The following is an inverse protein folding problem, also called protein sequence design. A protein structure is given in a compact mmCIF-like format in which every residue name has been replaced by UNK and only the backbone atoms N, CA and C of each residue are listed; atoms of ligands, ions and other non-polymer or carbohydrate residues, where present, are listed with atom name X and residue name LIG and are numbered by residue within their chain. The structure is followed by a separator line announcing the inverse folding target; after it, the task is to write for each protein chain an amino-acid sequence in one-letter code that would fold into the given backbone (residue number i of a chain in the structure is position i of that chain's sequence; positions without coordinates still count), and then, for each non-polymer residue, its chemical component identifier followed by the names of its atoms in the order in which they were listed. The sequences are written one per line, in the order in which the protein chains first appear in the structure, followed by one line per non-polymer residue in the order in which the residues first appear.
data_IF_417580944093
#
_entry.id   IF_417580944093
#
_cell.length_a   1.000
_cell.length_b   1.000
_cell.length_c   1.000
_cell.angle_alpha   90.00
_cell.angle_beta   90.00
_cell.angle_gamma   90.00
#
_symmetry.space_group_name_H-M   'P 1'
#
loop_
_entity.id
_entity.type
_entity.pdbx_description
1 polymer ?
#
# COMPACT_ATOMS: atom_id res chain seq x y z
N UNK A 1 -2.53 82.60 -18.75
CA UNK A 1 -3.34 82.83 -17.55
C UNK A 1 -4.61 81.90 -17.50
N UNK A 2 -4.81 81.25 -16.56
CA UNK A 2 -3.86 80.66 -15.17
C UNK A 2 -4.71 79.65 -14.75
N UNK A 3 -4.06 78.52 -13.94
CA UNK A 3 -2.89 78.47 -12.90
C UNK A 3 -2.53 77.64 -12.53
N UNK A 4 -1.82 76.98 -11.86
CA UNK A 4 -0.47 77.63 -11.71
C UNK A 4 0.51 76.41 -10.57
N UNK A 5 1.51 75.73 -11.40
CA UNK A 5 2.79 75.83 -10.69
C UNK A 5 3.25 75.53 -9.47
N UNK A 6 4.12 74.91 -8.68
CA UNK A 6 5.63 75.37 -9.69
C UNK A 6 6.58 74.03 -9.20
N UNK A 7 8.07 74.01 -9.61
CA UNK A 7 8.79 72.99 -9.87
C UNK A 7 9.87 73.89 -8.42
N UNK A 8 10.83 73.08 -8.29
CA UNK A 8 12.27 73.48 -8.14
C UNK A 8 13.26 72.43 -7.28
N UNK A 9 14.38 72.03 -7.02
CA UNK A 9 15.36 72.22 -7.49
C UNK A 9 16.80 71.15 -6.46
N UNK A 10 17.07 70.83 -7.09
CA UNK A 10 18.32 70.07 -6.37
C UNK A 10 19.32 70.96 -6.25
N UNK A 11 20.36 70.68 -5.14
CA UNK A 11 21.71 70.20 -5.56
C UNK A 11 22.15 69.21 -4.26
N UNK A 12 23.28 68.06 -4.81
CA UNK A 12 24.38 67.06 -4.39
C UNK A 12 25.21 68.08 -2.80
N UNK A 13 25.81 66.62 -2.01
CA UNK A 13 26.92 66.95 -1.09
C UNK A 13 27.00 65.59 -0.86
N UNK A 14 28.17 64.65 -1.31
CA UNK A 14 28.65 63.56 -0.83
C UNK A 14 29.90 64.54 0.03
N UNK A 15 31.46 63.89 0.89
CA UNK A 15 31.11 62.41 1.39
C UNK A 15 32.32 62.67 2.48
N UNK A 16 32.18 61.48 3.71
CA UNK A 16 33.54 61.03 4.32
C UNK A 16 33.84 60.86 5.50
N UNK A 17 34.39 60.14 5.91
CA UNK A 17 35.25 59.82 6.77
C UNK A 17 34.59 58.72 7.95
N UNK A 18 34.52 56.88 7.44
CA UNK A 18 36.28 56.68 8.30
C UNK A 18 36.92 57.19 9.77
N UNK A 19 36.74 56.56 10.49
CA UNK A 19 37.17 56.06 11.85
C UNK A 19 37.19 54.64 12.45
N UNK A 20 38.53 53.93 12.20
CA UNK A 20 38.71 53.04 12.47
C UNK A 20 39.39 52.66 14.56
N UNK A 21 38.92 52.00 15.23
CA UNK A 21 39.67 51.75 16.64
C UNK A 21 39.18 50.59 17.50
N UNK A 22 40.26 49.90 16.97
CA UNK A 22 40.13 48.49 18.53
C UNK A 22 40.59 49.11 19.93
N UNK A 23 40.12 48.51 20.76
CA UNK A 23 40.29 48.59 21.77
C UNK A 23 40.03 46.97 22.33
N UNK A 24 41.15 46.07 22.87
CA UNK A 24 41.01 44.97 23.91
C UNK A 24 41.37 45.92 25.11
N UNK A 25 40.48 45.06 25.72
CA UNK A 25 41.15 44.67 27.12
C UNK A 25 40.40 43.41 28.18
N UNK A 26 40.77 42.63 28.83
CA UNK A 26 40.15 41.45 29.34
C UNK A 26 40.00 41.16 31.01
N UNK A 27 39.37 41.49 31.42
CA UNK A 27 38.65 41.16 33.18
C UNK A 27 37.39 41.28 33.26
N UNK A 28 36.77 40.37 33.93
CA UNK A 28 35.78 39.90 35.08
C UNK A 28 34.38 39.61 34.27
N UNK A 29 33.82 38.49 35.37
CA UNK A 29 32.89 38.08 35.62
C UNK A 29 31.54 37.35 35.32
N UNK A 30 31.91 36.03 35.82
CA UNK A 30 30.93 35.13 35.67
C UNK A 30 29.13 35.79 36.34
N UNK A 31 28.59 36.09 34.86
CA UNK A 31 26.97 35.54 34.88
C UNK A 31 26.25 36.09 33.45
N UNK A 32 26.31 35.44 32.83
CA UNK A 32 24.81 35.40 32.46
C UNK A 32 24.84 34.04 31.33
N UNK A 33 24.66 32.63 32.25
CA UNK A 33 24.08 31.36 31.83
C UNK A 33 22.56 31.92 30.98
N UNK A 34 21.67 32.27 31.15
CA UNK A 34 20.55 32.70 30.95
C UNK A 34 20.09 33.57 29.37
N UNK A 35 20.70 33.59 28.45
CA UNK A 35 20.29 34.35 27.73
C UNK A 35 20.60 33.96 26.11
N UNK A 36 20.12 33.00 25.66
CA UNK A 36 20.36 32.48 25.02
C UNK A 36 19.13 30.66 24.36
N UNK A 37 18.28 31.10 24.65
CA UNK A 37 17.51 29.74 24.95
C UNK A 37 15.60 30.15 24.39
N UNK A 38 15.90 31.39 23.54
CA UNK A 38 14.76 31.87 22.58
C UNK A 38 14.92 32.42 21.69
N UNK A 39 15.59 32.03 21.00
CA UNK A 39 15.88 32.67 19.05
C UNK A 39 16.43 31.43 18.08
N UNK A 40 15.80 29.96 18.88
CA UNK A 40 15.97 28.89 17.22
C UNK A 40 14.75 27.60 17.85
N UNK A 41 13.58 28.57 17.59
CA UNK A 41 12.18 27.87 17.72
C UNK A 41 11.25 28.56 15.87
N UNK A 42 11.95 29.47 15.20
CA UNK A 42 11.32 29.95 13.77
C UNK A 42 12.11 29.94 12.37
N UNK A 43 13.02 28.34 12.33
CA UNK A 43 12.93 28.36 11.16
C UNK A 43 12.51 26.70 10.74
N UNK A 44 12.06 25.63 11.22
CA UNK A 44 12.15 24.72 10.20
C UNK A 44 10.74 24.00 9.91
N UNK A 45 9.73 24.79 9.50
CA UNK A 45 8.32 24.23 9.40
C UNK A 45 8.60 24.99 8.01
N UNK A 46 8.24 23.95 6.69
CA UNK A 46 7.58 24.84 5.48
C UNK A 46 8.57 23.81 4.08
N UNK A 47 8.92 23.08 4.45
CA UNK A 47 9.67 21.65 3.27
C UNK A 47 8.36 20.35 3.83
N UNK A 48 7.39 20.33 2.86
CA UNK A 48 6.35 19.44 2.68
C UNK A 48 7.18 17.81 2.24
N UNK A 49 6.97 16.88 3.22
CA UNK A 49 8.01 15.65 2.66
C UNK A 49 7.88 15.32 1.59
N UNK A 50 8.64 16.01 0.60
CA UNK A 50 8.15 15.01 -0.74
C UNK A 50 8.37 13.42 -1.07
N UNK A 51 7.64 12.52 -1.52
CA UNK A 51 7.94 11.10 -1.64
C UNK A 51 8.65 11.05 -3.10
N UNK A 52 9.43 10.16 -2.67
CA UNK A 52 10.53 10.36 -4.02
C UNK A 52 10.35 9.01 -4.90
N UNK A 53 10.18 9.06 -5.73
CA UNK A 53 9.82 8.19 -6.49
C UNK A 53 11.32 7.30 -7.19
N UNK A 54 12.77 8.06 -7.08
CA UNK A 54 14.14 6.90 -6.81
C UNK A 54 14.29 6.55 -5.52
N UNK A 55 13.80 7.11 -4.32
CA UNK A 55 13.79 6.28 -2.70
C UNK A 55 13.05 5.51 -2.94
N UNK A 56 11.79 5.28 -3.28
CA UNK A 56 10.58 3.93 -3.56
C UNK A 56 11.54 2.97 -4.23
N UNK A 57 11.96 3.27 -5.75
CA UNK A 57 12.87 2.22 -6.03
C UNK A 57 13.73 1.58 -5.69
N UNK A 58 14.56 2.62 -4.86
CA UNK A 58 15.98 2.07 -4.26
C UNK A 58 15.08 1.16 -2.84
N UNK A 59 14.23 1.39 -2.10
CA UNK A 59 13.23 0.88 -1.55
C UNK A 59 12.96 -0.43 -1.66
N UNK A 60 12.34 -0.62 -2.98
CA UNK A 60 11.62 -1.67 -3.51
C UNK A 60 12.68 -2.92 -3.44
N UNK A 61 14.55 -2.17 -3.97
CA UNK A 61 15.57 -2.97 -4.62
C UNK A 61 16.04 -3.49 -3.44
N UNK A 62 15.41 -3.07 -2.25
CA UNK A 62 16.33 -3.81 -1.08
C UNK A 62 15.99 -4.92 -0.52
N UNK A 63 16.81 -6.00 0.55
CA UNK A 63 15.70 -7.49 0.67
C UNK A 63 14.39 -7.41 0.82
N UNK A 64 13.93 -8.04 0.40
CA UNK A 64 12.24 -8.59 0.75
C UNK A 64 12.65 -8.92 2.44
N UNK A 65 13.48 -9.43 2.83
CA UNK A 65 13.63 -9.42 4.64
C UNK A 65 13.76 -8.26 5.22
N UNK A 66 14.02 -7.27 4.65
CA UNK A 66 13.88 -5.50 5.08
C UNK A 66 12.71 -5.28 5.04
N UNK A 67 11.51 -5.82 4.35
CA UNK A 67 10.25 -5.32 4.37
C UNK A 67 9.64 -6.62 4.83
N UNK A 68 9.88 -7.42 5.81
CA UNK A 68 9.34 -8.40 6.49
C UNK A 68 8.64 -9.75 5.56
N UNK A 69 8.96 -9.45 3.83
CA UNK A 69 8.49 -10.51 3.16
C UNK A 69 8.89 -11.99 3.48
N UNK A 70 7.97 -12.94 3.60
CA UNK A 70 8.66 -14.44 3.98
C UNK A 70 9.19 -14.51 2.83
N UNK A 71 9.99 -15.62 3.43
CA UNK A 71 11.07 -16.16 3.20
C UNK A 71 10.91 -16.65 1.08
N UNK A 72 9.59 -17.29 0.84
CA UNK A 72 9.25 -18.09 -0.69
C UNK A 72 9.05 -16.85 -1.15
N UNK A 73 8.85 -15.75 -0.90
CA UNK A 73 8.54 -14.37 -1.75
C UNK A 73 9.79 -13.21 -1.52
N UNK A 74 10.68 -13.29 -1.07
CA UNK A 74 12.09 -12.64 -0.90
C UNK A 74 12.15 -12.17 -2.26
N UNK A 75 12.36 -13.04 -3.25
CA UNK A 75 13.70 -13.52 -4.29
C UNK A 75 12.09 -13.04 -5.71
N UNK A 76 11.04 -12.77 -5.20
CA UNK A 76 10.20 -11.99 -6.27
C UNK A 76 10.89 -10.52 -6.85
N UNK A 77 11.30 -10.51 -8.03
CA UNK A 77 11.26 -8.98 -8.37
C UNK A 77 10.44 -8.69 -9.19
N UNK A 78 9.58 -7.62 -8.99
CA UNK A 78 8.50 -6.98 -9.51
C UNK A 78 9.19 -5.46 -10.12
N UNK A 79 8.99 -5.38 -11.46
CA UNK A 79 9.02 -3.66 -11.69
C UNK A 79 7.70 -3.10 -11.61
N UNK A 80 7.56 -2.45 -10.81
CA UNK A 80 6.40 -1.24 -10.60
C UNK A 80 6.70 0.00 -11.59
N UNK A 81 5.21 0.21 -12.23
CA UNK A 81 5.82 1.52 -12.92
C UNK A 81 4.96 2.63 -12.06
N UNK A 82 6.09 3.28 -11.34
CA UNK A 82 5.31 4.32 -10.03
C UNK A 82 5.57 5.83 -11.04
N UNK A 83 4.56 6.28 -10.75
CA UNK A 83 3.56 7.39 -10.64
C UNK A 83 3.59 8.40 -9.28
N UNK A 84 4.61 9.52 -9.04
CA UNK A 84 4.16 9.84 -7.91
C UNK A 84 3.63 11.46 -8.15
N UNK A 85 2.72 12.04 -7.31
CA UNK A 85 2.15 12.87 -7.50
C UNK A 85 1.97 13.77 -5.72
N UNK A 86 2.33 15.27 -6.15
CA UNK A 86 2.00 16.07 -4.53
C UNK A 86 0.44 15.88 -4.34
N UNK A 87 -0.70 16.33 -5.36
CA UNK A 87 -2.15 15.54 -4.42
C UNK A 87 -2.65 15.54 -6.08
N UNK A 88 -3.56 14.71 -5.66
CA UNK A 88 -4.87 14.27 -6.25
C UNK A 88 -6.50 14.47 -5.75
N UNK A 89 -7.22 14.02 -6.88
CA UNK A 89 -8.38 14.13 -6.01
C UNK A 89 -8.59 12.51 -5.43
N UNK A 90 -8.00 11.60 -6.36
CA UNK A 90 -8.07 10.22 -5.59
C UNK A 90 -7.01 9.25 -6.62
N UNK A 91 -5.90 8.26 -5.69
CA UNK A 91 -4.91 7.92 -6.55
C UNK A 91 -5.79 6.52 -7.40
N UNK A 92 -6.55 6.05 -6.81
CA UNK A 92 -7.48 4.97 -7.33
C UNK A 92 -8.35 5.93 -8.98
N UNK A 93 -8.76 6.75 -8.59
CA UNK A 93 -9.85 7.41 -9.98
C UNK A 93 -8.69 7.97 -10.85
N UNK A 94 -7.37 8.48 -10.76
CA UNK A 94 -6.20 8.42 -11.36
C UNK A 94 -5.80 7.48 -12.17
N UNK A 95 -5.45 6.32 -11.31
CA UNK A 95 -4.68 5.09 -11.87
C UNK A 95 -6.07 4.60 -13.22
N UNK A 96 -7.29 4.67 -12.82
CA UNK A 96 -8.55 4.24 -13.61
C UNK A 96 -8.47 4.97 -14.99
N UNK A 97 -7.82 6.60 -14.83
CA UNK A 97 -8.01 7.28 -16.01
C UNK A 97 -6.65 7.24 -16.63
N UNK A 98 -5.93 6.75 -16.57
CA UNK A 98 -4.17 6.44 -16.83
C UNK A 98 -4.55 5.27 -17.52
N UNK A 99 -5.38 3.91 -17.26
CA UNK A 99 -5.57 2.64 -17.81
C UNK A 99 -6.57 2.55 -18.78
N UNK A 100 -7.06 3.82 -18.61
CA UNK A 100 -8.30 3.89 -19.90
C UNK A 100 -8.09 4.54 -20.79
N UNK A 101 -6.86 5.36 -20.80
CA UNK A 101 -5.96 6.47 -21.59
C UNK A 101 -4.88 5.41 -22.76
N UNK A 102 -4.88 4.19 -21.70
CA UNK A 102 -3.80 3.29 -21.99
C UNK A 102 -2.44 3.48 -21.71
N UNK A 103 -2.31 4.37 -20.93
CA UNK A 103 -0.56 4.96 -20.33
C UNK A 103 -0.73 3.79 -18.75
N UNK A 104 -1.09 3.17 -18.67
CA UNK A 104 -1.00 2.28 -17.58
C UNK A 104 -1.54 1.08 -17.63
N UNK A 105 -0.77 -0.08 -16.99
CA UNK A 105 -1.46 -1.13 -17.22
C UNK A 105 -1.38 -2.12 -15.97
N UNK A 106 -1.23 -3.52 -15.67
CA UNK A 106 -0.65 -4.61 -15.02
C UNK A 106 0.15 -3.81 -14.22
N UNK A 107 0.56 -3.64 -12.74
CA UNK A 107 2.07 -2.99 -12.14
C UNK A 107 2.30 -1.44 -11.99
N UNK A 108 1.64 -0.72 -13.02
CA UNK A 108 1.19 0.54 -12.28
C UNK A 108 0.88 0.96 -11.23
N UNK A 109 1.61 2.11 -10.67
CA UNK A 109 1.46 2.52 -9.44
C UNK A 109 0.76 4.25 -9.03
N UNK A 110 -0.13 4.09 -8.34
CA UNK A 110 -0.30 6.11 -8.46
C UNK A 110 -0.19 6.11 -7.03
N UNK A 111 0.98 6.83 -6.89
CA UNK A 111 0.94 7.62 -5.53
C UNK A 111 0.99 8.83 -5.29
N UNK A 112 -0.28 9.47 -4.38
CA UNK A 112 0.16 10.66 -3.40
C UNK A 112 0.29 11.38 -2.67
N UNK A 113 1.12 12.67 -2.07
CA UNK A 113 1.27 13.22 -0.73
C UNK A 113 -0.09 13.86 -0.08
N UNK A 114 -0.82 13.86 -0.87
CA UNK A 114 -2.32 14.43 -0.13
C UNK A 114 -3.14 13.80 -1.73
N UNK A 115 -4.67 13.38 -0.68
CA UNK A 115 -6.09 13.21 -1.64
C UNK A 115 -6.77 14.53 -1.49
N UNK A 116 -7.60 14.93 -1.94
CA UNK A 116 -8.69 16.30 -2.03
C UNK A 116 -10.17 15.29 -2.29
N UNK A 117 -9.97 14.34 -2.76
CA UNK A 117 -11.24 13.30 -2.21
C UNK A 117 -11.07 11.98 -2.42
N UNK A 118 -10.09 11.80 -0.85
CA UNK A 118 -9.81 10.13 -1.01
C UNK A 118 -11.23 9.76 -0.25
N UNK A 119 -11.31 8.04 -1.10
CA UNK A 119 -12.36 7.38 -1.26
C UNK A 119 -11.83 5.88 -0.29
N UNK A 120 -13.05 6.01 0.29
CA UNK A 120 -13.07 4.49 1.10
C UNK A 120 -14.19 3.90 0.72
N UNK A 121 -14.50 2.47 1.09
CA UNK A 121 -15.65 1.84 0.76
C UNK A 121 -17.29 2.60 1.12
N UNK A 122 -18.12 2.19 0.46
CA UNK A 122 -19.58 2.39 0.84
C UNK A 122 -19.96 4.34 0.65
N UNK A 123 -18.62 4.86 -0.25
CA UNK A 123 -18.98 6.44 -0.35
C UNK A 123 -17.82 6.74 0.65
N UNK A 124 -17.56 6.22 1.36
CA UNK A 124 -17.08 7.26 2.57
C UNK A 124 -15.69 7.53 2.38
N UNK A 125 -15.48 9.02 3.19
CA UNK A 125 -14.23 9.65 2.82
C UNK A 125 -13.41 8.96 3.19
N UNK A 126 -11.84 8.90 3.02
CA UNK A 126 -10.74 8.72 3.72
C UNK A 126 -9.90 9.97 3.25
N UNK A 127 -9.76 10.95 5.32
CA UNK A 127 -8.99 11.39 4.93
C UNK A 127 -7.44 11.50 4.76
N UNK A 128 -6.95 12.16 3.73
CA UNK A 128 -5.62 11.87 3.24
C UNK A 128 -4.46 13.65 3.41
N UNK A 129 -4.31 13.34 4.22
CA UNK A 129 -3.80 15.36 4.48
C UNK A 129 -2.33 14.30 4.57
N UNK A 130 -1.35 15.32 4.24
CA UNK A 130 0.08 15.01 3.95
C UNK A 130 1.00 14.32 5.54
N UNK A 131 1.71 13.23 4.88
CA UNK A 131 2.08 12.54 6.47
C UNK A 131 1.30 11.19 6.48
N UNK A 132 0.14 10.82 5.58
CA UNK A 132 -0.29 8.89 4.95
C UNK A 132 0.26 8.89 4.37
N UNK A 133 0.40 7.31 4.11
CA UNK A 133 0.34 6.45 2.26
C UNK A 133 -0.85 6.40 1.53
N UNK A 134 -0.56 7.17 0.29
CA UNK A 134 -2.00 7.17 -0.35
C UNK A 134 -1.51 6.61 -1.56
N UNK A 135 -1.58 5.05 -1.95
CA UNK A 135 -0.68 4.17 -2.66
C UNK A 135 -2.53 3.39 -3.83
N UNK A 136 -2.14 3.82 -4.95
CA UNK A 136 -3.15 2.32 -5.95
C UNK A 136 -2.37 1.84 -7.06
N UNK A 137 -2.50 0.32 -6.87
CA UNK A 137 -1.44 -0.35 -7.97
C UNK A 137 -2.60 -1.03 -8.73
N UNK A 138 -2.65 -1.03 -9.68
CA UNK A 138 -3.12 -1.74 -11.34
C UNK A 138 -2.52 -3.48 -11.49
N UNK A 139 -4.07 -4.09 -11.48
CA UNK A 139 -3.63 -5.95 -11.60
C UNK A 139 -4.23 -6.14 -13.03
N UNK A 140 -4.01 -6.81 -13.40
CA UNK A 140 -5.04 -7.60 -14.60
C UNK A 140 -4.97 -9.11 -14.27
N UNK A 141 -5.69 -9.49 -13.24
CA UNK A 141 -5.27 -11.09 -12.66
C UNK A 141 -6.34 -11.90 -13.02
N UNK A 142 -7.13 -12.08 -14.13
CA UNK A 142 -8.46 -12.58 -14.98
C UNK A 142 -9.01 -13.85 -14.23
N UNK A 143 -9.63 -13.45 -12.97
CA UNK A 143 -10.16 -13.88 -12.06
C UNK A 143 -11.68 -14.31 -12.51
N UNK A 144 -12.25 -15.02 -11.75
CA UNK A 144 -13.72 -15.40 -12.03
C UNK A 144 -14.05 -14.23 -10.91
N UNK A 145 -15.22 -13.37 -11.31
CA UNK A 145 -15.82 -12.16 -10.20
C UNK A 145 -16.49 -12.59 -8.53
N UNK A 146 -16.69 -14.03 -8.74
CA UNK A 146 -16.72 -14.45 -7.53
C UNK A 146 -15.65 -14.30 -6.45
N UNK A 147 -14.48 -14.05 -6.80
CA UNK A 147 -13.42 -13.43 -6.05
C UNK A 147 -13.20 -12.42 -5.99
N UNK A 148 -13.62 -11.82 -6.14
CA UNK A 148 -13.67 -10.03 -5.88
C UNK A 148 -13.48 -10.02 -4.78
N UNK A 149 -13.83 -10.47 -3.60
CA UNK A 149 -13.49 -10.17 -1.93
C UNK A 149 -12.21 -11.01 -1.82
N UNK A 150 -11.45 -11.85 -2.74
CA UNK A 150 -10.09 -12.30 -2.54
C UNK A 150 -9.12 -11.15 -2.77
N UNK A 151 -9.54 -10.53 -3.88
CA UNK A 151 -8.15 -9.48 -4.24
C UNK A 151 -8.08 -8.22 -2.78
N UNK A 152 -8.81 -8.59 -2.03
CA UNK A 152 -8.75 -7.34 -1.16
C UNK A 152 -8.29 -7.72 0.04
N UNK A 153 -8.46 -9.40 0.12
CA UNK A 153 -8.41 -10.33 1.07
C UNK A 153 -6.77 -10.50 1.32
N UNK A 154 -6.46 -10.84 0.12
CA UNK A 154 -4.94 -11.33 0.05
C UNK A 154 -4.15 -9.81 -0.13
N UNK A 155 -4.55 -8.58 0.06
CA UNK A 155 -3.59 -7.75 -0.32
C UNK A 155 -3.87 -7.16 1.79
N UNK A 156 -4.95 -7.17 1.77
CA UNK A 156 -5.11 -7.10 3.94
C UNK A 156 -3.69 -8.49 4.03
N UNK A 157 -3.85 -9.25 3.99
CA UNK A 157 -3.36 -10.53 4.58
C UNK A 157 -1.57 -9.87 3.91
N UNK A 158 -1.13 -10.25 2.81
CA UNK A 158 0.28 -10.06 2.53
C UNK A 158 1.11 -8.81 3.28
N UNK A 159 -0.09 -7.63 3.53
CA UNK A 159 0.39 -6.53 4.03
C UNK A 159 0.67 -6.53 5.65
N UNK A 160 -0.15 -7.07 5.87
CA UNK A 160 -0.31 -7.60 7.78
C UNK A 160 0.77 -8.61 8.29
N UNK A 161 0.30 -9.87 6.89
CA UNK A 161 1.96 -10.29 7.40
C UNK A 161 3.30 -10.01 7.44
N UNK A 162 3.67 -8.68 6.43
CA UNK A 162 4.78 -8.24 6.20
C UNK A 162 5.13 -7.45 7.54
N UNK A 163 3.82 -6.48 8.14
CA UNK A 163 4.28 -5.60 9.46
C UNK A 163 4.31 -6.86 11.07
N UNK A 164 3.72 -8.00 10.79
CA UNK A 164 3.60 -9.02 11.83
C UNK A 164 5.24 -9.05 11.94
N UNK A 165 5.86 -9.93 10.80
CA UNK A 165 6.96 -10.34 10.78
C UNK A 165 8.24 -9.29 10.55
N UNK A 166 7.94 -7.91 10.99
CA UNK A 166 8.41 -6.72 11.38
C UNK A 166 8.48 -6.81 12.97
N UNK A 167 7.76 -7.37 13.92
CA UNK A 167 7.33 -7.17 14.80
C UNK A 167 6.08 -5.93 15.50
N UNK A 168 5.52 -5.72 14.29
CA UNK A 168 3.52 -4.83 14.36
C UNK A 168 2.91 -5.30 14.21
N UNK A 169 2.17 -5.92 15.28
CA UNK A 169 1.63 -7.43 15.36
C UNK A 169 0.13 -6.52 14.23
N UNK A 170 -0.04 -6.21 13.35
CA UNK A 170 -1.44 -6.16 12.41
C UNK A 170 -2.57 -7.20 12.70
N UNK A 171 -3.61 -6.82 12.67
CA UNK A 171 -4.96 -7.70 12.53
C UNK A 171 -5.87 -6.79 11.54
N UNK A 172 -6.73 -7.59 11.00
CA UNK A 172 -7.74 -7.10 9.93
C UNK A 172 -9.15 -7.07 10.59
N UNK A 173 -9.78 -6.21 10.53
CA UNK A 173 -10.96 -5.95 10.60
C UNK A 173 -11.46 -5.94 9.16
N UNK A 174 -12.30 -7.73 8.91
CA UNK A 174 -13.14 -8.12 7.52
C UNK A 174 -13.78 -7.00 6.83
N UNK A 175 -13.44 -6.72 5.31
CA UNK A 175 -12.31 -7.84 4.99
C UNK A 175 -11.29 -6.81 4.72
N UNK A 176 -11.07 -5.69 4.73
CA UNK A 176 -10.42 -4.98 4.06
C UNK A 176 -9.71 -3.68 5.08
N UNK A 177 -9.40 -3.66 6.40
CA UNK A 177 -9.35 -2.69 7.25
C UNK A 177 -8.05 -2.88 8.08
N UNK A 178 -7.06 -2.20 8.28
CA UNK A 178 -6.09 -3.01 9.27
C UNK A 178 -5.43 -2.06 10.59
N UNK A 179 -5.97 -3.01 11.62
CA UNK A 179 -6.12 -2.62 12.81
C UNK A 179 -4.72 -2.87 13.69
N UNK A 180 -4.20 -1.69 14.91
CA UNK A 180 -3.32 -2.41 15.70
C UNK A 180 -4.66 -1.88 17.20
N UNK A 181 -4.62 -2.94 18.31
CA UNK A 181 -5.18 -2.80 19.49
C UNK A 181 -6.78 -2.30 19.62
N UNK A 182 -7.43 -2.38 18.34
CA UNK A 182 -8.58 -1.83 18.21
C UNK A 182 -8.75 -0.56 17.79
N UNK A 183 -7.51 0.14 17.50
CA UNK A 183 -7.74 1.17 16.70
C UNK A 183 -6.87 0.84 14.68
N UNK A 184 -7.69 2.04 13.91
CA UNK A 184 -7.59 1.78 12.57
C UNK A 184 -6.25 2.22 12.48
N UNK A 185 -5.10 1.37 11.59
CA UNK A 185 -3.89 1.48 10.84
C UNK A 185 -4.31 2.18 9.35
N UNK A 186 -4.89 1.91 8.76
CA UNK A 186 -5.39 1.55 7.30
C UNK A 186 -6.26 0.94 6.62
N UNK A 187 -6.70 1.62 5.55
CA UNK A 187 -8.12 0.32 4.89
C UNK A 187 -7.38 0.44 3.44
N UNK A 188 -7.87 -0.86 2.99
CA UNK A 188 -7.92 -1.33 1.64
C UNK A 188 -9.06 -1.13 0.49
N UNK A 189 -9.16 -0.49 -0.74
CA UNK A 189 -10.33 -0.07 -1.39
C UNK A 189 -10.03 -0.49 -2.65
N UNK A 190 -10.85 -2.18 -2.98
CA UNK A 190 -10.36 -2.60 -4.61
C UNK A 190 -11.60 -2.46 -5.20
N UNK A 191 -11.41 -1.84 -6.83
CA UNK A 191 -12.21 -1.76 -7.65
C UNK A 191 -11.86 -2.52 -8.94
N UNK A 192 -12.77 -2.71 -9.39
CA UNK A 192 -12.64 -3.91 -10.17
C UNK A 192 -13.34 -3.86 -11.67
N UNK A 193 -13.26 -3.90 -13.12
CA UNK A 193 -13.64 -3.99 -14.54
C UNK A 193 -13.92 -4.93 -14.56
N UNK A 194 -15.40 -5.62 -15.15
CA UNK A 194 -15.71 -7.01 -15.40
C UNK A 194 -15.25 -7.01 -16.74
N UNK A 195 -14.81 -7.94 -17.77
CA UNK A 195 -15.64 -8.40 -19.04
C UNK A 195 -16.57 -9.63 -18.91
N UNK A 196 -17.24 -10.04 -19.89
CA UNK A 196 -18.41 -10.76 -20.07
C UNK A 196 -17.62 -11.56 -21.28
N UNK A 197 -17.02 -12.81 -20.62
CA UNK A 197 -16.56 -13.81 -21.64
C UNK A 197 -17.16 -14.54 -22.06
N UNK A 198 -17.34 -14.05 -23.44
CA UNK A 198 -18.86 -15.27 -24.93
C UNK A 198 -17.53 -16.67 -24.66
N UNK A 199 -18.24 -17.62 -23.89
CA UNK A 199 -17.43 -18.99 -24.25
C UNK A 199 -18.53 -19.53 -25.29
N UNK A 200 -18.42 -19.77 -26.69
CA UNK A 200 -18.78 -20.36 -27.72
C UNK A 200 -18.51 -22.05 -27.14
N UNK A 201 -19.48 -22.29 -26.31
CA UNK A 201 -19.41 -24.19 -26.47
C UNK A 201 -20.34 -24.34 -28.28
N UNK A 202 -19.56 -25.39 -28.24
CA UNK A 202 -20.12 -25.89 -29.82
C UNK A 202 -21.26 -27.10 -29.36
N UNK A 203 -21.30 -27.37 -28.38
CA UNK A 203 -21.77 -28.88 -28.35
C UNK A 203 -22.83 -28.47 -26.87
N UNK A 204 -24.34 -28.77 -26.65
CA UNK A 204 -25.15 -28.99 -25.80
C UNK A 204 -26.25 -27.69 -25.54
N UNK A 205 -27.19 -27.90 -26.71
CA UNK A 205 -28.06 -26.61 -25.98
C UNK A 205 -28.79 -26.40 -24.59
N UNK A 206 -29.18 -25.36 -24.12
CA UNK A 206 -29.98 -25.27 -22.90
C UNK A 206 -28.72 -25.10 -21.56
N UNK A 207 -27.47 -24.15 -21.82
CA UNK A 207 -27.33 -22.78 -20.56
C UNK A 207 -26.54 -21.82 -21.32
N UNK A 208 -26.52 -20.64 -21.74
CA UNK A 208 -25.32 -19.77 -21.89
C UNK A 208 -24.56 -19.50 -20.77
N UNK A 209 -23.51 -20.21 -20.14
CA UNK A 209 -22.62 -19.56 -18.83
C UNK A 209 -21.89 -19.15 -19.26
N UNK A 210 -22.10 -17.41 -19.58
CA UNK A 210 -21.67 -16.32 -19.71
C UNK A 210 -20.91 -16.09 -18.25
N UNK A 211 -19.85 -16.48 -18.15
CA UNK A 211 -18.57 -16.36 -16.67
C UNK A 211 -17.86 -15.03 -17.14
N UNK A 212 -18.31 -14.15 -16.33
CA UNK A 212 -17.69 -12.82 -16.53
C UNK A 212 -16.26 -12.85 -15.17
N UNK A 213 -15.82 -12.19 -15.80
CA UNK A 213 -14.15 -12.20 -15.17
C UNK A 213 -13.93 -11.11 -14.63
N UNK A 214 -12.88 -11.04 -14.00
CA UNK A 214 -12.19 -9.54 -13.55
C UNK A 214 -11.14 -9.01 -14.32
N UNK A 215 -11.30 -8.58 -15.27
CA UNK A 215 -10.04 -8.21 -16.26
C UNK A 215 -9.39 -7.60 -15.68
N UNK A 216 -9.41 -6.53 -14.89
CA UNK A 216 -8.62 -5.44 -14.28
C UNK A 216 -8.93 -4.89 -12.98
N UNK A 217 -8.21 -4.50 -12.36
CA UNK A 217 -8.21 -4.69 -10.84
C UNK A 217 -7.80 -2.86 -10.54
N UNK A 218 -7.96 -2.33 -9.16
CA UNK A 218 -7.18 -1.57 -8.76
C UNK A 218 -7.37 -1.23 -7.22
N UNK A 219 -6.38 -1.71 -6.82
CA UNK A 219 -6.29 -1.78 -5.47
C UNK A 219 -5.87 -0.70 -4.58
N UNK A 220 -6.52 -0.05 -4.21
CA UNK A 220 -6.16 1.28 -3.52
C UNK A 220 -5.89 1.08 -1.58
N UNK A 221 -4.43 1.73 -1.15
CA UNK A 221 -4.30 1.56 0.50
C UNK A 221 -3.79 3.02 0.52
N UNK A 222 -4.56 2.83 1.84
CA UNK A 222 -4.63 3.89 2.26
C UNK A 222 -3.33 3.52 4.36
N UNK A 223 -2.32 4.30 4.45
CA UNK A 223 -2.07 3.79 5.46
C UNK A 223 -1.63 4.86 6.20
N UNK A 224 -2.10 5.36 7.64
CA UNK A 224 -1.74 6.19 8.36
C UNK A 224 -0.65 6.42 9.44
N UNK A 225 0.76 7.02 8.59
CA UNK A 225 1.95 7.04 8.88
C UNK A 225 2.73 7.86 10.06
N UNK A 226 2.44 9.16 9.87
CA UNK A 226 2.48 10.36 10.91
C UNK A 226 1.49 11.53 10.35
N UNK A 227 0.59 11.52 9.81
CA UNK A 227 -0.47 12.24 9.39
C UNK A 227 -1.75 12.07 10.82
N UNK A 228 -2.01 13.43 10.79
CA UNK A 228 -3.38 13.73 11.80
C UNK A 228 -4.14 12.72 11.32
N UNK A 229 -5.19 11.97 12.70
CA UNK A 229 -5.93 10.79 12.87
C UNK A 229 -6.53 11.24 14.01
N UNK A 230 -8.37 10.52 14.12
CA UNK A 230 -9.39 11.19 14.78
C UNK A 230 -8.75 10.20 16.05
N UNK A 231 -9.09 10.03 16.98
CA UNK A 231 -9.07 9.22 18.66
C UNK A 231 -9.42 7.74 18.20
N UNK A 232 -10.14 7.43 17.45
CA UNK A 232 -10.56 5.90 16.89
C UNK A 232 -9.14 5.15 15.76
N UNK A 233 -8.64 6.28 15.21
CA UNK A 233 -7.42 5.69 14.34
C UNK A 233 -5.90 5.83 15.11
N UNK A 234 -5.18 5.05 14.42
CA UNK A 234 -3.56 5.10 14.74
C UNK A 234 -2.91 5.32 14.06
N UNK A 235 -1.51 6.35 13.86
CA UNK A 235 -0.45 6.06 13.08
C UNK A 235 0.62 4.85 13.02
N UNK A 236 1.17 4.42 12.04
CA UNK A 236 2.64 3.45 12.03
C UNK A 236 3.47 4.24 13.16
N UNK A 237 3.63 5.48 12.85
CA UNK A 237 4.75 5.90 13.93
C UNK A 237 4.14 6.08 15.69
N UNK A 238 3.10 6.21 15.32
CA UNK A 238 2.68 5.82 17.15
C UNK A 238 2.53 4.38 17.64
N UNK A 239 2.14 3.36 16.73
CA UNK A 239 2.53 1.92 17.32
C UNK A 239 4.30 1.60 17.36
N UNK A 240 5.11 2.21 16.10
CA UNK A 240 6.21 2.03 16.37
C UNK A 240 6.88 2.25 17.60
N UNK A 241 6.33 3.44 18.59
CA UNK A 241 6.92 3.55 19.73
C UNK A 241 6.45 3.49 20.66
N UNK A 242 5.15 2.33 20.79
CA UNK A 242 4.94 1.55 22.16
C UNK A 242 5.14 -0.05 21.79
N UNK A 243 5.77 -0.24 20.59
CA UNK A 243 6.92 -1.96 20.61
C UNK A 243 8.16 -1.82 21.05
N UNK A 244 8.48 -2.78 22.18
CA UNK A 244 9.56 -2.81 22.54
C UNK A 244 10.77 -2.96 21.73
N UNK A 245 11.74 -2.74 21.75
CA UNK A 245 12.70 -2.92 20.77
C UNK A 245 12.69 -2.31 19.55
N UNK A 246 14.08 -0.91 19.30
CA UNK A 246 14.16 -0.20 17.77
C UNK A 246 13.80 -1.16 16.80
N UNK A 247 14.24 -2.29 16.92
CA UNK A 247 14.47 -2.96 15.67
C UNK A 247 13.01 -3.04 14.28
N UNK A 248 11.70 -2.47 14.43
CA UNK A 248 10.93 -2.28 13.75
C UNK A 248 11.02 -0.54 13.45
N UNK A 249 11.71 0.11 14.26
CA UNK A 249 11.94 1.79 13.48
C UNK A 249 13.02 1.51 12.46
N UNK A 250 13.98 0.86 13.05
CA UNK A 250 15.06 0.64 11.36
C UNK A 250 14.48 0.65 10.46
N UNK A 251 13.29 -0.29 10.56
CA UNK A 251 13.08 -1.04 9.06
C UNK A 251 12.35 -0.17 8.37
N UNK A 252 11.33 0.70 8.95
CA UNK A 252 10.67 1.18 8.44
C UNK A 252 10.60 2.49 8.94
N UNK A 253 11.33 3.94 8.07
CA UNK A 253 11.74 5.23 8.57
C UNK A 253 11.59 5.94 7.65
N UNK A 254 10.71 6.16 6.88
CA UNK A 254 10.11 7.22 5.98
C UNK A 254 8.91 6.14 4.89
N UNK A 255 8.32 7.29 4.43
CA UNK A 255 6.76 6.80 3.27
C UNK A 255 7.45 5.56 2.18
N UNK A 256 8.53 5.99 1.61
CA UNK A 256 9.09 5.37 0.82
C UNK A 256 9.45 4.30 0.84
N UNK A 257 9.76 3.97 1.90
CA UNK A 257 9.85 2.08 2.81
C UNK A 257 8.86 1.37 2.96
N UNK A 258 8.18 2.44 3.70
CA UNK A 258 6.04 1.67 3.62
C UNK A 258 5.82 1.94 2.13
N UNK A 259 5.63 2.43 1.39
CA UNK A 259 5.28 1.94 -0.17
C UNK A 259 5.65 0.91 -0.32
N UNK A 260 7.25 0.46 -0.04
CA UNK A 260 8.13 -0.73 -0.65
C UNK A 260 6.92 -2.08 -0.15
N UNK A 261 7.11 -1.70 1.06
CA UNK A 261 6.42 -3.21 2.46
C UNK A 261 5.39 -2.96 1.98
N UNK A 262 4.19 -2.16 1.04
CA UNK A 262 2.99 -1.97 0.75
C UNK A 262 2.72 -2.79 -0.52
N UNK A 263 3.72 -2.25 -1.29
CA UNK A 263 3.73 -2.61 -2.79
C UNK A 263 4.03 -4.15 -2.58
N UNK A 264 5.27 -4.95 -1.98
CA UNK A 264 5.52 -6.16 -1.86
C UNK A 264 4.54 -7.12 -0.65
N UNK A 265 3.68 -6.39 -0.26
CA UNK A 265 3.15 -7.02 0.59
C UNK A 265 1.72 -7.92 0.12
N UNK A 266 1.19 -6.48 -0.70
CA UNK A 266 0.23 -7.12 -1.96
C UNK A 266 0.42 -8.03 -2.79
N UNK A 267 1.72 -8.11 -3.22
CA UNK A 267 2.30 -9.04 -4.53
C UNK A 267 2.41 -10.34 -3.81
N UNK A 268 3.04 -10.33 -2.37
CA UNK A 268 3.11 -11.75 -1.83
C UNK A 268 1.94 -12.19 -1.42
N UNK A 269 0.70 -11.18 -1.22
CA UNK A 269 -0.61 -11.98 -0.81
C UNK A 269 -0.99 -12.51 -2.09
N UNK A 270 -0.85 -11.95 -3.06
CA UNK A 270 -1.47 -12.57 -4.48
C UNK A 270 -0.63 -13.66 -4.75
N UNK A 271 0.62 -13.95 -4.77
CA UNK A 271 1.06 -15.46 -5.19
C UNK A 271 1.45 -16.49 -4.35
N UNK A 272 0.56 -15.99 -2.76
CA UNK A 272 -0.02 -17.14 -1.72
C UNK A 272 -0.74 -17.28 -2.27
N UNK A 273 -1.93 -16.61 -2.20
CA UNK A 273 -2.99 -16.99 -2.99
C UNK A 273 -3.63 -17.61 -4.64
N UNK A 274 -2.40 -17.25 -5.58
CA UNK A 274 -1.75 -18.40 -6.25
C UNK A 274 -1.85 -19.70 -6.31
N UNK A 275 -0.39 -19.78 -5.36
CA UNK A 275 0.15 -21.06 -4.91
C UNK A 275 -0.93 -22.07 -4.42
N UNK A 276 -1.25 -21.63 -3.28
CA UNK A 276 -2.22 -22.51 -2.33
C UNK A 276 -3.51 -22.40 -2.25
N UNK A 277 -4.24 -21.70 -3.12
CA UNK A 277 -5.70 -21.84 -3.52
C UNK A 277 -6.64 -21.40 -2.85
N UNK A 278 -7.60 -21.18 -2.83
CA UNK A 278 -8.96 -20.21 -2.27
C UNK A 278 -8.76 -20.51 -1.09
N UNK A 279 -9.21 -21.94 -0.86
CA UNK A 279 -9.60 -22.45 0.44
C UNK A 279 -8.15 -22.65 1.72
N UNK A 280 -7.23 -22.80 0.97
CA UNK A 280 -6.37 -22.69 2.19
C UNK A 280 -5.51 -21.68 2.46
N UNK A 281 -5.81 -20.06 1.52
CA UNK A 281 -5.52 -18.85 1.66
C UNK A 281 -6.47 -18.40 2.57
N UNK A 282 -7.39 -18.41 2.33
CA UNK A 282 -8.77 -18.10 3.19
C UNK A 282 -8.14 -18.73 5.33
N UNK A 283 -8.23 -19.64 4.92
CA UNK A 283 -7.82 -20.04 6.76
C UNK A 283 -6.67 -19.41 6.91
N UNK A 284 -5.34 -19.29 6.37
CA UNK A 284 -4.13 -18.00 6.51
C UNK A 284 -4.99 -16.91 6.75
N UNK A 285 -5.64 -16.56 6.09
CA UNK A 285 -6.10 -14.99 6.18
C UNK A 285 -7.16 -14.88 7.76
N UNK A 286 -8.09 -16.00 7.79
CA UNK A 286 -8.76 -16.06 8.80
C UNK A 286 -7.96 -16.05 10.59
N UNK A 287 -7.01 -15.92 10.64
CA UNK A 287 -5.52 -16.40 11.73
C UNK A 287 -5.25 -14.37 11.68
N UNK A 288 -5.28 -13.82 11.17
CA UNK A 288 -5.56 -12.59 11.31
C UNK A 288 -6.67 -11.59 11.50
N UNK A 289 -7.54 -12.32 11.72
CA UNK A 289 -8.73 -11.48 11.71
C UNK A 289 -9.05 -10.94 13.22
N UNK A 290 -9.78 -9.95 13.45
CA UNK A 290 -9.91 -8.98 14.84
C UNK A 290 -11.04 -10.13 15.58
N UNK A 291 -12.02 -10.69 14.74
CA UNK A 291 -12.92 -11.11 15.14
C UNK A 291 -13.34 -12.73 15.24
N UNK A 292 -11.98 -13.56 15.40
CA UNK A 292 -11.81 -15.19 15.77
C UNK A 292 -13.08 -15.44 16.44
N UNK A 293 -14.05 -16.12 16.22
CA UNK A 293 -15.27 -16.60 17.28
C UNK A 293 -16.61 -16.01 17.25
N UNK A 294 -16.44 -14.72 17.15
CA UNK A 294 -17.60 -13.65 17.41
C UNK A 294 -18.44 -13.78 15.83
N UNK A 295 -19.62 -14.38 16.03
CA UNK A 295 -20.73 -14.10 14.68
C UNK A 295 -20.88 -12.85 14.51
N UNK A 296 -20.48 -12.21 13.53
CA UNK A 296 -20.66 -10.90 12.89
C UNK A 296 -21.74 -11.16 12.10
N UNK A 297 -23.23 -10.61 12.38
CA UNK A 297 -24.52 -11.23 11.03
C UNK A 297 -24.23 -10.61 10.25
N UNK A 298 -23.72 -11.25 9.33
CA UNK A 298 -23.41 -11.11 7.75
C UNK A 298 -25.22 -10.88 6.61
N UNK A 299 -25.82 -9.57 6.37
CA UNK A 299 -26.53 -9.55 5.20
C UNK A 299 -26.96 -10.56 4.21
N UNK A 300 -27.41 -11.38 4.53
CA UNK A 300 -28.32 -12.38 3.35
C UNK A 300 -27.50 -12.41 1.50
N UNK A 301 -26.99 -11.26 1.25
CA UNK A 301 -26.63 -11.17 0.04
C UNK A 301 -25.30 -11.35 -0.17
N UNK A 302 -23.96 -11.89 1.04
CA UNK A 302 -22.63 -11.98 0.70
C UNK A 302 -22.77 -13.56 1.00
N UNK A 303 -23.80 -14.24 0.15
CA UNK A 303 -23.46 -15.49 0.13
C UNK A 303 -21.86 -16.17 -0.09
N UNK A 304 -21.50 -16.48 0.93
CA UNK A 304 -20.33 -17.60 1.27
C UNK A 304 -19.37 -17.21 1.95
N UNK A 305 -19.61 -16.98 3.52
CA UNK A 305 -18.32 -17.39 4.71
C UNK A 305 -19.29 -18.18 5.65
N UNK A 306 -19.60 -19.44 5.89
CA UNK A 306 -19.68 -19.99 6.53
C UNK A 306 -18.57 -20.19 7.70
N UNK A 307 -18.44 -19.19 8.90
CA UNK A 307 -17.81 -19.19 9.80
C UNK A 307 -17.98 -20.77 10.31
N UNK A 308 -16.42 -20.83 10.20
CA UNK A 308 -16.57 -22.34 10.91
C UNK A 308 -16.23 -22.22 12.30
N UNK A 309 -17.28 -22.27 13.09
CA UNK A 309 -17.44 -22.18 14.72
C UNK A 309 -17.26 -24.24 14.67
N UNK A 310 -16.23 -24.18 15.44
CA UNK A 310 -16.20 -25.61 16.28
C UNK A 310 -17.32 -26.18 17.21
N UNK A 311 -17.34 -27.35 16.43
CA UNK A 311 -19.41 -28.02 17.22
C UNK A 311 -20.81 -27.55 16.41
N UNK A 312 -20.76 -28.23 15.14
CA UNK A 312 -22.16 -28.54 14.69
C UNK A 312 -21.81 -30.16 14.22
N UNK A 313 -22.29 -31.21 15.03
CA UNK A 313 -22.55 -32.39 13.96
C UNK A 313 -23.19 -32.27 13.06
N UNK A 314 -22.53 -32.34 11.59
CA UNK A 314 -23.24 -33.26 10.57
C UNK A 314 -22.79 -34.32 10.69
N UNK A 315 -24.05 -35.20 10.45
CA UNK A 315 -23.77 -36.35 10.44
C UNK A 315 -23.60 -36.85 8.98
N UNK A 316 -22.78 -37.85 8.40
CA UNK A 316 -22.55 -38.11 7.48
C UNK A 316 -23.38 -38.95 6.30
N UNK A 317 -23.79 -38.06 5.51
CA UNK A 317 -24.84 -39.19 4.18
C UNK A 317 -23.53 -39.80 3.31
N UNK A 318 -24.32 -41.08 3.89
CA UNK A 318 -23.46 -42.39 2.58
C UNK A 318 -23.76 -42.28 1.05
N UNK A 319 -22.47 -42.04 0.52
CA UNK A 319 -22.39 -42.60 -0.47
C UNK A 319 -21.28 -43.71 -0.92
N UNK A 320 -22.13 -44.51 -1.72
CA UNK A 320 -21.68 -46.00 -1.84
C UNK A 320 -21.21 -46.07 -3.08
N UNK A 321 -20.53 -46.60 -3.92
CA UNK A 321 -20.29 -47.40 -4.41
C UNK A 321 -18.92 -47.15 -5.45
N UNK A 322 -17.60 -47.21 -5.54
CA UNK A 322 -16.47 -47.52 -5.62
C UNK A 322 -16.23 -47.37 -7.41
N UNK A 323 -15.23 -46.37 -7.80
CA UNK A 323 -14.55 -45.63 -9.29
C UNK A 323 -13.10 -46.47 -8.57
N UNK A 324 -12.77 -47.48 -9.52
CA UNK A 324 -11.20 -47.83 -9.41
C UNK A 324 -10.49 -46.84 -9.86
N UNK A 325 -8.84 -46.66 -8.92
CA UNK A 325 -7.43 -45.85 -9.66
C UNK A 325 -7.59 -46.16 -10.94
N UNK A 326 -7.39 -45.84 -12.17
CA UNK A 326 -6.02 -45.20 -12.98
C UNK A 326 -5.73 -44.25 -13.36
N UNK A 327 -4.36 -44.32 -13.48
CA UNK A 327 -3.62 -43.46 -13.72
C UNK A 327 -3.73 -42.77 -14.67
N UNK A 328 -3.88 -41.37 -14.66
CA UNK A 328 -3.70 -40.40 -16.08
C UNK A 328 -2.77 -39.52 -15.53
N UNK A 329 -1.40 -39.64 -15.67
CA UNK A 329 -0.64 -38.59 -15.78
C UNK A 329 -0.98 -38.05 -17.32
N UNK A 330 -1.11 -36.69 -16.90
CA UNK A 330 -1.72 -35.99 -18.00
C UNK A 330 -1.04 -34.41 -17.92
N UNK A 331 0.01 -34.13 -18.20
CA UNK A 331 0.96 -32.91 -19.43
C UNK A 331 0.36 -31.67 -18.80
N UNK A 332 0.10 -30.77 -17.84
CA UNK A 332 -0.33 -29.66 -18.30
C UNK A 332 0.70 -29.00 -18.53
N UNK A 333 0.42 -28.11 -20.06
CA UNK A 333 1.31 -27.39 -20.83
C UNK A 333 1.08 -26.15 -19.79
N UNK A 334 1.79 -25.42 -19.27
CA UNK A 334 1.32 -24.15 -18.04
C UNK A 334 1.69 -23.28 -18.83
N UNK A 335 0.32 -22.35 -18.91
CA UNK A 335 0.92 -21.11 -19.81
C UNK A 335 1.30 -19.94 -18.41
N UNK A 336 2.42 -19.49 -19.21
CA UNK A 336 3.26 -18.67 -18.85
C UNK A 336 2.43 -17.46 -18.02
N UNK A 337 2.04 -16.95 -17.14
CA UNK A 337 0.81 -16.04 -16.74
C UNK A 337 2.23 -15.26 -15.47
N UNK A 338 2.86 -15.78 -15.08
CA UNK A 338 3.90 -15.14 -13.98
C UNK A 338 4.65 -13.76 -14.34
N UNK A 339 4.44 -13.77 -15.82
CA UNK A 339 4.64 -12.92 -16.78
C UNK A 339 4.19 -11.23 -16.38
N UNK A 340 2.60 -11.33 -15.95
CA UNK A 340 2.12 -9.56 -15.73
C UNK A 340 2.49 -8.84 -14.76
N UNK A 341 2.80 -9.44 -13.65
CA UNK A 341 3.74 -8.10 -12.59
C UNK A 341 5.09 -8.77 -12.43
N UNK A 342 5.99 -9.68 -13.52
CA UNK A 342 7.61 -10.04 -13.70
C UNK A 342 8.03 -9.25 -14.68
N UNK A 343 7.00 -9.47 -16.00
CA UNK A 343 7.45 -8.90 -16.91
C UNK A 343 7.40 -7.77 -17.54
N UNK A 344 7.26 -6.65 -16.90
CA UNK A 344 7.43 -5.25 -16.89
C UNK A 344 9.26 -5.17 -17.66
N UNK A 345 9.40 -6.04 -18.57
CA UNK A 345 10.54 -6.12 -19.49
C UNK A 345 11.66 -6.14 -19.30
N UNK A 346 12.20 -7.87 -18.65
CA UNK A 346 13.22 -8.24 -19.34
C UNK A 346 14.24 -9.28 -17.88
N UNK A 347 14.42 -10.08 -18.52
CA UNK A 347 15.34 -10.92 -17.81
C UNK A 347 14.89 -11.66 -16.62
N UNK A 348 14.30 -13.11 -16.95
CA UNK A 348 14.34 -14.36 -15.87
C UNK A 348 15.83 -14.49 -15.73
N UNK A 349 16.51 -14.43 -14.97
CA UNK A 349 17.78 -15.15 -14.49
C UNK A 349 17.10 -16.38 -13.91
N UNK A 350 17.16 -16.98 -14.65
CA UNK A 350 17.37 -18.96 -14.26
C UNK A 350 18.51 -18.92 -13.35
N UNK A 351 18.46 -19.25 -12.40
CA UNK A 351 19.59 -19.62 -11.41
C UNK A 351 20.51 -20.36 -12.31
N UNK A 352 21.45 -20.44 -12.19
CA UNK A 352 22.73 -21.44 -12.63
C UNK A 352 22.48 -22.94 -11.97
N UNK A 353 22.53 -23.89 -12.76
CA UNK A 353 22.69 -25.38 -11.98
C UNK A 353 24.41 -24.85 -11.84
N UNK A 354 24.26 -25.17 -10.89
CA UNK A 354 25.63 -25.69 -10.17
C UNK A 354 25.91 -26.62 -9.85
N UNK A 355 26.50 -27.65 -10.54
CA UNK A 355 26.11 -29.05 -10.39
C UNK A 355 27.19 -29.53 -9.14
N UNK A 356 26.36 -30.78 -8.80
CA UNK A 356 27.40 -31.54 -7.78
C UNK A 356 27.60 -32.44 -8.66
N UNK A 357 29.10 -33.14 -8.62
CA UNK A 357 29.87 -33.96 -9.29
C UNK A 357 29.86 -35.37 -8.58
#
# INVERSE_FOLDING_TARGET
MPADSSVELLPNRQPDDQFNGQFNDPSDGQANSQANSQANSQSDRSNPIKISRAKIQSALAQSGADLGIEPRFRQVHSRFDLHVFESLPSTNTHLWQMIAQGTAGSGSVAIAQQQTCGRGQHGRVWTSEPGGLYLSLALEPDWPVHHRTQLTSFSAWGIATAFNNLGIPIKVKWPNDLFFEGKKLGGILTETKLAVAEEYSPIEVNEMKSSACIRKAVIGVGINWNNQVPETAITLMQIIRQIPGYAAKNKINCLEMLAALVLKGILQGYLFQQQVGSQVFMKAYSNLLTQVGEVASLDSSLSNLAVLGEHSSIKPQRITSEVTTSSVESSVESVDWQANLINCSGEITSTAEEGYS
#
